data_IF_904140821007
#
_entry.id   IF_904140821007
#
_cell.length_a   1.000
_cell.length_b   1.000
_cell.length_c   1.000
_cell.angle_alpha   90.00
_cell.angle_beta   90.00
_cell.angle_gamma   90.00
#
_symmetry.space_group_name_H-M   'P 1'
#
loop_
_entity.id
_entity.type
_entity.pdbx_description
1 polymer ?
#
# COMPACT_ATOMS: atom_id res chain seq x y z
N UNK A 1 31.23 35.85 -36.02
CA UNK A 1 31.06 34.16 -35.43
C UNK A 1 31.43 33.72 -34.42
N UNK A 2 32.76 34.21 -33.69
CA UNK A 2 33.44 33.92 -32.98
C UNK A 2 32.79 34.71 -31.53
N UNK A 3 32.29 35.77 -31.54
CA UNK A 3 31.85 36.49 -30.58
C UNK A 3 30.44 35.85 -29.94
N UNK A 4 29.62 35.08 -30.94
CA UNK A 4 28.59 34.33 -30.88
C UNK A 4 29.22 32.86 -30.28
N UNK A 5 29.67 32.23 -30.66
CA UNK A 5 30.17 30.83 -30.10
C UNK A 5 30.46 31.95 -28.55
N UNK A 6 31.20 32.48 -28.06
CA UNK A 6 31.56 32.88 -26.87
C UNK A 6 30.08 33.06 -25.98
N UNK A 7 29.37 33.87 -26.31
CA UNK A 7 28.26 33.87 -25.89
C UNK A 7 27.56 32.57 -25.64
N UNK A 8 27.22 31.53 -26.99
CA UNK A 8 26.20 30.04 -26.72
C UNK A 8 27.21 29.26 -25.33
N UNK A 9 28.79 29.48 -25.85
CA UNK A 9 29.64 28.64 -24.55
C UNK A 9 29.34 29.18 -23.09
N UNK A 10 29.47 30.10 -22.82
CA UNK A 10 28.43 30.72 -21.59
C UNK A 10 27.21 30.63 -20.91
N UNK A 11 26.48 30.90 -22.28
CA UNK A 11 25.09 30.59 -21.73
C UNK A 11 24.76 28.86 -21.46
N UNK A 12 25.22 28.12 -21.93
CA UNK A 12 25.54 26.78 -22.13
C UNK A 12 26.66 26.61 -20.92
N UNK A 13 27.49 27.21 -20.43
CA UNK A 13 28.33 26.82 -18.93
C UNK A 13 26.82 27.10 -17.86
N UNK A 14 26.64 28.18 -17.97
CA UNK A 14 25.22 28.72 -16.93
C UNK A 14 24.49 27.97 -16.70
N UNK A 15 23.46 27.28 -18.00
CA UNK A 15 22.99 26.81 -17.61
C UNK A 15 23.00 24.89 -17.10
N UNK A 16 24.15 24.29 -17.24
CA UNK A 16 24.55 23.83 -17.02
C UNK A 16 24.66 23.56 -15.55
N UNK A 17 25.48 25.22 -14.91
CA UNK A 17 25.38 24.72 -13.40
C UNK A 17 24.26 25.05 -12.91
N UNK A 18 23.08 25.54 -13.35
CA UNK A 18 21.89 26.24 -12.78
C UNK A 18 21.54 24.36 -12.59
N UNK A 19 21.13 23.67 -13.57
CA UNK A 19 21.19 22.55 -13.49
C UNK A 19 22.05 21.71 -12.13
N UNK A 20 23.18 21.98 -12.23
CA UNK A 20 23.97 21.06 -11.13
C UNK A 20 23.79 21.80 -9.52
N UNK A 21 23.79 23.07 -9.84
CA UNK A 21 22.87 23.51 -8.38
C UNK A 21 21.69 22.72 -7.95
N UNK A 22 20.26 23.04 -8.83
CA UNK A 22 19.28 22.51 -8.71
C UNK A 22 19.03 20.78 -8.37
N UNK A 23 20.27 19.88 -9.01
CA UNK A 23 20.52 18.49 -8.47
C UNK A 23 21.00 18.21 -6.59
N UNK A 24 22.01 19.71 -7.00
CA UNK A 24 22.59 19.24 -5.07
C UNK A 24 21.82 19.83 -5.15
N UNK A 25 20.67 20.97 -4.46
CA UNK A 25 19.35 20.97 -3.90
C UNK A 25 18.85 20.17 -3.49
N UNK A 26 18.39 19.42 -4.67
CA UNK A 26 17.29 18.19 -4.39
C UNK A 26 17.64 17.15 -3.57
N UNK A 27 19.14 16.82 -3.66
CA UNK A 27 19.70 16.13 -2.68
C UNK A 27 19.97 15.81 -1.58
N UNK A 28 20.68 17.30 -1.36
CA UNK A 28 20.56 17.15 0.07
C UNK A 28 19.26 18.19 0.82
N UNK A 29 18.11 18.60 0.03
CA UNK A 29 16.79 18.44 0.77
C UNK A 29 16.22 17.34 1.04
N UNK A 30 16.52 16.38 -0.06
CA UNK A 30 15.93 14.60 0.49
C UNK A 30 16.79 14.35 1.30
N UNK A 31 18.04 14.57 1.73
CA UNK A 31 19.08 14.21 2.86
C UNK A 31 18.64 14.95 4.33
N UNK A 32 18.34 16.16 4.22
CA UNK A 32 17.54 16.82 5.12
C UNK A 32 16.51 15.74 5.97
N UNK A 33 15.25 16.08 4.55
CA UNK A 33 14.57 15.71 4.94
C UNK A 33 13.87 13.85 5.57
N UNK A 34 14.93 13.42 4.99
CA UNK A 34 14.91 11.21 5.49
C UNK A 34 15.81 11.02 6.54
N UNK A 35 16.53 12.81 7.57
CA UNK A 35 16.82 12.35 8.19
C UNK A 35 18.52 11.20 8.06
N UNK A 36 19.32 11.52 9.50
CA UNK A 36 19.78 10.07 9.90
C UNK A 36 18.89 9.04 10.40
N UNK A 37 19.59 7.62 10.25
CA UNK A 37 19.06 6.82 11.40
C UNK A 37 19.39 7.22 13.19
N UNK A 38 18.47 6.78 13.64
CA UNK A 38 18.24 6.83 14.87
C UNK A 38 18.43 6.05 15.80
N UNK A 39 19.33 5.70 16.23
CA UNK A 39 19.93 3.98 16.87
C UNK A 39 18.61 3.96 18.07
N UNK A 40 18.02 4.72 18.96
CA UNK A 40 16.76 4.16 19.86
C UNK A 40 15.64 3.26 18.67
N UNK A 41 15.80 3.94 17.48
CA UNK A 41 14.57 3.39 16.93
C UNK A 41 15.00 2.27 16.16
N UNK A 42 16.02 2.27 15.58
CA UNK A 42 17.52 0.74 15.27
C UNK A 42 16.76 0.01 15.98
N UNK A 43 17.34 0.29 17.61
CA UNK A 43 17.46 -0.34 18.75
C UNK A 43 15.76 -1.85 18.67
N UNK A 44 14.95 -0.22 18.68
CA UNK A 44 13.48 -1.00 19.10
C UNK A 44 13.10 -1.83 17.75
N UNK A 45 13.05 -1.31 16.51
CA UNK A 45 12.84 -2.25 15.03
C UNK A 45 13.69 -3.23 15.23
N UNK A 46 14.90 -3.79 15.82
CA UNK A 46 15.85 -5.21 15.49
C UNK A 46 14.79 -6.23 16.35
N UNK A 47 14.15 -5.58 17.41
CA UNK A 47 13.58 -6.72 18.50
C UNK A 47 12.03 -6.78 18.25
N UNK A 48 11.38 -5.69 17.61
CA UNK A 48 9.76 -6.05 17.00
C UNK A 48 9.87 -5.50 15.39
N UNK A 49 10.63 -7.33 14.75
CA UNK A 49 10.42 -7.05 13.28
C UNK A 49 10.60 -8.55 13.12
N UNK A 50 9.69 -8.96 12.17
CA UNK A 50 9.76 -10.48 10.97
C UNK A 50 10.47 -10.10 9.99
N UNK A 51 11.03 -11.01 9.33
CA UNK A 51 11.38 -11.35 7.93
C UNK A 51 10.09 -12.54 7.41
N UNK A 52 9.28 -11.61 6.39
CA UNK A 52 8.42 -12.52 5.54
C UNK A 52 8.89 -13.58 4.63
N UNK A 53 8.64 -14.89 4.79
CA UNK A 53 9.43 -15.96 3.94
C UNK A 53 8.24 -17.14 3.88
N UNK A 54 7.42 -17.07 2.65
CA UNK A 54 6.73 -18.11 2.34
C UNK A 54 5.48 -18.10 3.12
N UNK A 55 5.18 -17.23 4.00
CA UNK A 55 4.28 -16.87 5.47
C UNK A 55 4.55 -15.70 5.95
N UNK A 56 3.01 -15.35 7.10
CA UNK A 56 3.52 -14.30 7.84
C UNK A 56 3.61 -15.22 8.82
N UNK A 57 4.80 -14.42 9.83
CA UNK A 57 5.58 -15.15 11.26
C UNK A 57 4.21 -14.43 12.27
N UNK A 58 3.62 -15.44 12.87
CA UNK A 58 2.63 -14.79 14.25
C UNK A 58 3.33 -13.63 15.41
N UNK A 59 4.75 -13.84 15.53
CA UNK A 59 5.45 -13.31 16.47
C UNK A 59 5.27 -12.04 16.96
N UNK A 60 5.11 -11.10 16.08
CA UNK A 60 4.80 -9.86 16.57
C UNK A 60 3.44 -9.62 16.75
N UNK A 61 2.21 -10.13 17.08
CA UNK A 61 0.85 -10.22 17.05
C UNK A 61 0.59 -10.96 18.33
N UNK A 62 -0.24 -9.78 19.30
CA UNK A 62 -0.80 -10.05 20.38
C UNK A 62 -1.93 -10.32 20.92
N UNK A 63 -2.82 -10.86 21.63
CA UNK A 63 -4.11 -10.86 21.96
C UNK A 63 -5.13 -9.39 21.45
N UNK A 64 -4.22 -8.68 21.70
CA UNK A 64 -5.27 -7.40 21.36
C UNK A 64 -5.31 -7.39 19.56
N UNK A 65 -4.02 -7.58 18.77
CA UNK A 65 -4.40 -7.63 17.64
C UNK A 65 -5.66 -8.57 16.64
N UNK A 66 -5.68 -9.51 17.83
CA UNK A 66 -6.93 -10.43 16.94
C UNK A 66 -8.24 -10.22 17.77
N UNK A 67 -8.04 -9.19 18.37
CA UNK A 67 -9.03 -8.26 18.72
C UNK A 67 -10.02 -7.76 17.80
N UNK A 68 -9.11 -7.02 16.82
CA UNK A 68 -9.43 -6.25 15.44
C UNK A 68 -10.34 -6.95 14.59
N UNK A 69 -11.26 -6.20 14.18
CA UNK A 69 -12.80 -6.47 13.21
C UNK A 69 -12.17 -6.18 11.72
N UNK A 70 -11.28 -5.48 11.58
CA UNK A 70 -11.15 -5.07 9.74
C UNK A 70 -9.51 -4.88 10.26
N UNK A 71 -8.59 -5.63 9.26
CA UNK A 71 -6.89 -5.81 8.96
C UNK A 71 -7.16 -4.57 7.57
N UNK A 72 -6.21 -3.81 7.46
CA UNK A 72 -6.27 -3.51 6.56
C UNK A 72 -4.94 -3.26 5.87
N UNK A 73 -4.86 -3.89 4.46
CA UNK A 73 -3.04 -3.23 3.90
C UNK A 73 -3.06 -2.04 3.06
N UNK A 74 -2.49 -0.88 3.52
CA UNK A 74 -2.27 0.09 2.87
C UNK A 74 -0.94 -0.06 1.98
N UNK A 75 -1.21 0.08 0.43
CA UNK A 75 0.12 0.01 -0.64
C UNK A 75 0.24 1.28 -1.40
N UNK A 76 1.32 1.69 -1.80
CA UNK A 76 1.79 1.81 -3.34
C UNK A 76 1.52 0.98 -4.12
N UNK A 77 0.98 1.57 -5.06
CA UNK A 77 0.34 0.51 -6.00
C UNK A 77 1.76 0.29 -7.49
N UNK A 78 1.91 -0.61 -7.65
CA UNK A 78 2.56 -1.36 -9.05
C UNK A 78 3.89 -1.58 -8.46
N UNK A 79 3.85 -2.47 -7.44
CA UNK A 79 5.21 -3.33 -6.84
C UNK A 79 4.84 -4.63 -6.69
N UNK A 80 5.58 -5.40 -7.15
CA UNK A 80 4.76 -7.43 -7.44
C UNK A 80 5.08 -7.79 -5.67
N UNK A 81 5.79 -7.43 -4.87
CA UNK A 81 5.84 -7.88 -3.02
C UNK A 81 4.54 -7.29 -2.60
N UNK A 82 3.84 -6.32 -3.41
CA UNK A 82 2.53 -6.08 -2.65
C UNK A 82 1.31 -7.62 -2.74
N UNK A 83 1.30 -7.46 -3.85
CA UNK A 83 0.77 -9.33 -4.14
C UNK A 83 0.90 -10.19 -3.62
N UNK A 84 2.36 -10.39 -3.17
CA UNK A 84 2.97 -11.43 -2.27
C UNK A 84 2.14 -11.40 -1.28
N UNK A 85 2.66 -10.16 0.16
CA UNK A 85 2.06 -9.87 0.75
C UNK A 85 0.39 -9.78 1.47
N UNK A 86 -0.03 -9.55 0.24
CA UNK A 86 -1.64 -9.35 0.29
C UNK A 86 -2.30 -10.81 0.51
N UNK A 87 -1.58 -11.59 -0.28
CA UNK A 87 -2.25 -13.04 -0.49
C UNK A 87 -1.42 -13.42 0.97
N UNK A 88 -0.49 -13.56 1.44
CA UNK A 88 -0.02 -14.22 2.43
C UNK A 88 -0.37 -13.84 3.69
N UNK A 89 -0.97 -12.67 3.73
CA UNK A 89 -1.65 -12.20 4.90
C UNK A 89 -3.03 -12.65 4.98
N UNK A 90 -3.85 -12.34 4.13
CA UNK A 90 -5.03 -13.36 3.67
C UNK A 90 -5.05 -14.98 4.26
N UNK A 91 -4.05 -15.13 3.98
CA UNK A 91 -4.21 -17.04 4.10
C UNK A 91 -3.58 -16.87 5.61
N UNK A 92 -2.71 -16.09 6.12
CA UNK A 92 -2.49 -16.15 7.44
C UNK A 92 -3.80 -15.44 8.63
N UNK A 93 -4.81 -14.88 7.89
CA UNK A 93 -5.50 -14.14 8.58
C UNK A 93 -6.39 -15.19 8.95
N UNK A 94 -6.83 -15.84 7.59
CA UNK A 94 -7.73 -17.30 7.22
C UNK A 94 -7.41 -18.24 8.40
N UNK A 95 -6.82 -18.90 8.72
CA UNK A 95 -6.20 -19.37 9.13
C UNK A 95 -5.88 -19.38 11.03
N UNK A 96 -5.49 -18.33 11.28
CA UNK A 96 -5.37 -17.78 13.02
C UNK A 96 -6.75 -16.70 13.17
N UNK A 97 -7.52 -16.57 12.32
CA UNK A 97 -8.42 -15.51 13.03
C UNK A 97 -9.86 -15.81 12.39
N UNK A 98 -10.12 -16.92 11.34
CA UNK A 98 -11.00 -17.40 10.80
C UNK A 98 -11.60 -16.26 9.86
N UNK A 99 -10.72 -15.54 9.48
CA UNK A 99 -11.51 -14.26 8.19
C UNK A 99 -11.60 -14.47 6.68
N UNK A 100 -12.37 -14.85 6.33
CA UNK A 100 -13.06 -15.07 5.55
C UNK A 100 -13.83 -14.32 4.62
N UNK A 101 -13.80 -13.08 4.90
CA UNK A 101 -14.02 -12.08 3.87
C UNK A 101 -13.07 -10.48 3.55
N UNK A 102 -13.15 -11.18 2.58
CA UNK A 102 -11.37 -10.13 1.45
C UNK A 102 -12.74 -8.54 0.96
N UNK A 103 -12.68 -7.63 2.19
CA UNK A 103 -13.13 -6.03 1.09
C UNK A 103 -11.75 -5.71 0.27
N UNK A 104 -12.28 -5.18 -0.84
CA UNK A 104 -11.36 -4.33 -1.68
C UNK A 104 -11.98 -3.48 -2.37
N UNK A 105 -10.45 -2.32 -2.70
CA UNK A 105 -10.91 -1.32 -3.35
C UNK A 105 -11.27 -1.43 -5.08
N UNK A 106 -12.30 -2.22 -5.14
CA UNK A 106 -13.02 -2.56 -6.08
C UNK A 106 -14.67 -2.39 -6.24
N UNK A 107 -15.61 -2.08 -6.93
CA UNK A 107 -16.88 -2.40 -6.95
C UNK A 107 -17.26 -3.23 -6.62
N UNK A 108 -19.16 -3.30 -6.30
CA UNK A 108 -19.48 -4.73 -6.11
C UNK A 108 -20.26 -5.66 -7.08
N UNK A 109 -19.96 -5.20 -8.68
CA UNK A 109 -20.29 -5.86 -9.37
C UNK A 109 -18.82 -6.62 -9.95
N UNK A 110 -17.52 -6.16 -10.27
CA UNK A 110 -16.40 -6.29 -10.46
C UNK A 110 -16.14 -7.69 -9.05
N UNK A 111 -16.44 -7.25 -7.65
CA UNK A 111 -16.28 -8.10 -6.86
C UNK A 111 -17.25 -9.33 -7.20
N UNK A 112 -18.54 -9.08 -7.57
CA UNK A 112 -19.44 -10.21 -7.82
C UNK A 112 -18.94 -11.36 -8.76
N UNK A 113 -18.31 -10.67 -9.79
CA UNK A 113 -17.15 -11.76 -10.81
C UNK A 113 -16.36 -12.69 -10.35
N UNK A 114 -15.89 -11.59 -9.73
CA UNK A 114 -14.35 -13.02 -8.71
C UNK A 114 -15.36 -13.50 -7.87
N UNK A 115 -16.60 -13.32 -7.44
CA UNK A 115 -16.73 -14.33 -6.44
C UNK A 115 -17.30 -15.60 -7.46
N UNK A 116 -18.20 -15.15 -8.64
CA UNK A 116 -18.10 -16.29 -9.40
C UNK A 116 -17.05 -17.05 -10.04
N UNK A 117 -16.07 -16.25 -10.28
CA UNK A 117 -14.55 -17.60 -10.74
C UNK A 117 -14.79 -18.44 -8.94
N UNK A 118 -14.35 -17.38 -7.74
CA UNK A 118 -13.94 -18.06 -6.60
C UNK A 118 -14.54 -19.34 -6.32
N UNK A 119 -15.66 -19.39 -6.07
CA UNK A 119 -17.04 -20.15 -6.30
C UNK A 119 -17.35 -21.10 -7.19
N UNK A 120 -16.82 -20.93 -8.63
CA UNK A 120 -16.68 -21.87 -9.73
C UNK A 120 -16.20 -22.98 -9.39
N UNK A 121 -17.12 -24.18 -9.75
CA UNK A 121 -16.63 -26.01 -9.97
C UNK A 121 -15.34 -25.95 -10.54
N UNK A 122 -15.17 -25.62 -11.69
CA UNK A 122 -14.03 -25.07 -11.90
C UNK A 122 -13.02 -24.17 -12.40
N UNK A 123 -11.79 -24.20 -12.30
CA UNK A 123 -11.30 -22.91 -12.58
C UNK A 123 -11.41 -22.19 -13.89
N UNK A 124 -12.10 -21.24 -13.78
CA UNK A 124 -12.37 -20.45 -15.16
C UNK A 124 -11.29 -19.36 -14.90
N UNK A 125 -10.42 -19.42 -15.87
CA UNK A 125 -9.10 -18.40 -15.77
C UNK A 125 -9.31 -17.17 -16.78
N UNK A 126 -10.14 -17.55 -17.73
CA UNK A 126 -10.66 -16.68 -19.11
C UNK A 126 -11.55 -15.53 -17.90
N UNK A 127 -12.67 -15.96 -17.20
CA UNK A 127 -13.06 -15.29 -16.38
C UNK A 127 -12.22 -14.39 -15.61
N UNK A 128 -11.59 -14.61 -15.10
CA UNK A 128 -10.70 -13.90 -13.82
C UNK A 128 -9.65 -12.52 -14.66
N UNK A 129 -9.14 -13.17 -15.57
CA UNK A 129 -8.50 -12.50 -16.96
C UNK A 129 -9.10 -11.15 -17.07
N UNK A 130 -10.80 -11.48 -16.99
CA UNK A 130 -11.88 -10.68 -17.67
C UNK A 130 -11.73 -9.20 -16.78
N UNK A 131 -11.87 -9.99 -15.15
CA UNK A 131 -11.92 -8.94 -13.71
C UNK A 131 -10.79 -8.41 -13.43
N UNK A 132 -9.50 -8.92 -13.77
CA UNK A 132 -8.03 -8.03 -14.18
C UNK A 132 -7.95 -6.97 -14.67
N UNK A 133 -8.43 -7.26 -15.62
CA UNK A 133 -8.36 -6.35 -16.82
C UNK A 133 -9.98 -5.11 -16.38
N UNK A 134 -10.62 -5.88 -16.10
CA UNK A 134 -11.33 -4.60 -15.19
C UNK A 134 -11.12 -3.86 -14.79
N UNK A 135 -9.97 -4.11 -13.23
CA UNK A 135 -9.17 -3.20 -12.24
C UNK A 135 -8.81 -2.08 -13.12
N UNK A 136 -8.00 -2.45 -14.60
CA UNK A 136 -7.15 -1.52 -15.11
C UNK A 136 -8.22 -0.02 -15.10
N UNK A 137 -9.05 0.14 -15.41
CA UNK A 137 -10.16 1.38 -15.31
C UNK A 137 -10.40 2.15 -14.15
N UNK A 138 -9.84 1.34 -13.00
CA UNK A 138 -9.77 2.17 -11.76
C UNK A 138 -8.01 2.74 -11.33
N UNK A 139 -7.62 1.28 -11.15
CA UNK A 139 -6.39 1.28 -10.60
C UNK A 139 -4.99 0.42 -11.93
N UNK A 140 -4.55 1.45 -13.09
CA UNK A 140 -4.11 0.84 -13.80
C UNK A 140 -2.94 0.18 -13.77
N UNK A 141 -2.41 0.29 -12.51
CA UNK A 141 -1.02 -0.03 -11.87
C UNK A 141 -1.18 -1.68 -11.27
N UNK A 142 -2.51 -1.84 -11.22
CA UNK A 142 -2.55 -3.47 -10.44
C UNK A 142 -3.49 -4.09 -11.35
N UNK A 143 -3.36 -4.14 -12.47
CA UNK A 143 -3.72 -4.87 -13.62
C UNK A 143 -3.00 -5.51 -14.08
N UNK A 144 -2.40 -6.90 -13.02
CA UNK A 144 -1.26 -7.53 -13.48
C UNK A 144 -0.94 -9.07 -13.44
N UNK A 145 -0.31 -9.62 -14.11
CA UNK A 145 0.13 -11.34 -13.76
C UNK A 145 -0.15 -11.95 -12.38
N UNK A 146 0.58 -10.61 -11.77
CA UNK A 146 0.66 -11.00 -10.01
C UNK A 146 -0.61 -10.89 -9.65
N UNK A 147 -1.59 -10.16 -9.90
CA UNK A 147 -3.08 -9.78 -9.35
C UNK A 147 -3.69 -11.05 -9.91
N UNK A 148 -3.51 -11.64 -11.19
CA UNK A 148 -4.33 -12.76 -11.62
C UNK A 148 -3.24 -13.96 -10.81
N UNK A 149 -2.64 -14.24 -10.69
CA UNK A 149 -1.87 -15.06 -9.78
C UNK A 149 -1.97 -15.16 -8.52
N UNK A 150 -2.04 -14.16 -7.82
CA UNK A 150 -2.66 -13.93 -6.62
C UNK A 150 -4.18 -14.60 -6.47
N UNK A 151 -4.83 -14.40 -6.94
CA UNK A 151 -6.86 -15.25 -7.48
C UNK A 151 -6.64 -16.04 -7.39
N UNK A 152 -5.63 -16.70 -8.66
CA UNK A 152 -6.04 -18.19 -9.04
C UNK A 152 -5.47 -19.14 -7.58
N UNK A 153 -4.13 -18.60 -6.97
CA UNK A 153 -3.86 -19.00 -5.74
C UNK A 153 -4.93 -18.97 -4.66
N UNK A 154 -5.88 -17.89 -4.39
CA UNK A 154 -6.79 -17.94 -3.66
C UNK A 154 -8.19 -18.86 -4.08
N UNK A 155 -8.40 -19.15 -5.21
CA UNK A 155 -9.01 -20.48 -5.71
C UNK A 155 -8.72 -21.27 -5.13
N UNK A 156 -7.18 -21.69 -5.25
CA UNK A 156 -7.08 -22.78 -4.99
C UNK A 156 -7.02 -23.04 -3.69
N UNK A 157 -6.59 -22.22 -2.71
CA UNK A 157 -6.61 -22.71 -1.66
C UNK A 157 -8.09 -22.65 -0.92
N UNK A 158 -9.41 -21.47 -1.54
CA UNK A 158 -10.34 -22.21 -1.57
C UNK A 158 -11.25 -23.35 -2.08
N UNK A 159 -10.61 -24.19 -2.65
CA UNK A 159 -10.96 -25.43 -3.06
C UNK A 159 -10.81 -26.91 -2.01
N UNK A 160 -9.49 -26.15 -0.95
CA UNK A 160 -8.95 -27.02 0.06
C UNK A 160 -9.81 -26.74 1.77
N UNK A 161 -10.39 -25.55 1.73
CA UNK A 161 -10.83 -25.17 2.85
C UNK A 161 -12.46 -25.70 2.77
N UNK A 162 -12.86 -26.18 4.26
CA UNK A 162 -14.59 -26.01 4.54
C UNK A 162 -15.51 -25.02 3.88
N UNK A 163 -17.03 -25.17 3.73
CA UNK A 163 -17.36 -24.00 3.00
C UNK A 163 -17.40 -22.71 4.20
N UNK A 164 -17.64 -23.14 5.43
CA UNK A 164 -17.67 -21.88 6.50
C UNK A 164 -16.65 -21.33 6.37
N UNK A 165 -15.26 -21.38 5.97
CA UNK A 165 -13.81 -20.87 5.70
C UNK A 165 -13.67 -20.22 4.27
N UNK A 166 -14.63 -20.34 3.45
CA UNK A 166 -14.03 -20.01 2.19
C UNK A 166 -13.78 -18.54 1.86
N UNK A 167 -13.40 -18.00 1.23
CA UNK A 167 -12.74 -16.92 1.22
C UNK A 167 -13.80 -15.99 0.84
N UNK A 168 -14.57 -14.83 0.65
CA UNK A 168 -15.76 -13.94 -0.04
C UNK A 168 -15.16 -12.69 -0.88
N UNK A 169 -15.39 -11.95 -1.71
CA UNK A 169 -15.02 -10.85 -1.58
C UNK A 169 -16.20 -9.96 -1.36
N UNK A 170 -15.64 -8.68 -0.89
CA UNK A 170 -16.77 -7.49 -0.80
C UNK A 170 -16.30 -6.23 -1.68
N UNK A 171 -16.74 -6.32 -2.82
CA UNK A 171 -16.37 -4.41 -3.26
C UNK A 171 -16.98 -3.41 -2.50
N UNK A 172 -15.81 -2.70 -2.11
CA UNK A 172 -16.66 -1.62 -0.90
C UNK A 172 -16.63 -0.08 -1.89
N UNK A 173 -15.87 -0.19 -3.03
CA UNK A 173 -15.60 1.11 -3.65
C UNK A 173 -16.79 1.52 -4.55
N UNK A 174 -16.52 3.00 -4.66
CA UNK A 174 -17.52 3.53 -6.67
C UNK A 174 -17.59 2.75 -7.46
N UNK A 175 -18.86 2.75 -7.69
CA UNK A 175 -19.04 2.13 -9.07
C UNK A 175 -17.82 2.76 -10.35
N UNK A 176 -17.53 2.48 -10.82
CA UNK A 176 -16.17 2.63 -12.43
C UNK A 176 -17.11 3.84 -12.79
N UNK A 177 -18.61 3.75 -13.23
CA UNK A 177 -19.84 4.72 -14.15
C UNK A 177 -20.15 5.67 -12.60
N UNK A 178 -19.74 5.50 -11.57
CA UNK A 178 -19.75 6.75 -10.25
C UNK A 178 -19.63 8.16 -10.48
N UNK A 179 -19.95 9.34 -10.94
CA UNK A 179 -19.71 10.57 -11.06
C UNK A 179 -20.17 11.19 -9.66
N UNK A 180 -20.66 10.67 -9.34
CA UNK A 180 -21.23 11.56 -7.77
C UNK A 180 -20.29 12.52 -6.81
N UNK A 181 -20.38 13.42 -6.81
CA UNK A 181 -19.59 14.27 -6.23
C UNK A 181 -19.68 13.95 -4.79
N UNK A 182 -18.35 13.77 -4.10
CA UNK A 182 -18.82 13.52 -2.61
C UNK A 182 -17.11 12.91 -2.29
N UNK A 183 -16.99 12.54 -1.22
CA UNK A 183 -15.47 11.89 -0.59
C UNK A 183 -15.23 10.22 -1.05
N UNK A 184 -14.35 9.63 -1.87
CA UNK A 184 -14.71 8.44 -2.26
C UNK A 184 -14.61 7.14 -0.84
N UNK A 185 -13.44 7.70 0.11
CA UNK A 185 -13.83 7.11 0.84
C UNK A 185 -14.67 7.27 2.32
N UNK A 186 -15.65 7.99 1.99
CA UNK A 186 -17.34 7.88 2.83
C UNK A 186 -18.07 7.39 2.05
N UNK A 187 -17.81 7.25 0.63
CA UNK A 187 -18.93 6.31 -0.03
C UNK A 187 -18.47 4.73 0.40
N UNK A 188 -16.66 4.82 0.53
CA UNK A 188 -16.18 3.01 0.78
C UNK A 188 -17.13 2.65 2.16
N UNK A 189 -16.99 3.32 3.10
CA UNK A 189 -17.55 3.14 4.50
C UNK A 189 -18.86 2.86 4.21
N UNK A 190 -19.84 3.79 3.99
CA UNK A 190 -20.77 3.51 3.91
C UNK A 190 -21.44 2.00 2.84
N UNK A 191 -20.91 1.66 1.76
CA UNK A 191 -21.08 0.51 0.84
C UNK A 191 -20.66 -0.38 1.52
N UNK A 192 -19.15 -0.94 2.71
CA UNK A 192 -19.09 -1.39 3.59
C UNK A 192 -20.06 -1.65 4.55
N UNK A 193 -20.64 -0.96 5.37
CA UNK A 193 -21.73 -0.84 6.85
C UNK A 193 -23.13 -1.33 5.88
N UNK A 194 -23.71 -0.91 4.83
CA UNK A 194 -24.84 -1.62 4.07
C UNK A 194 -24.35 -3.14 3.45
N UNK A 195 -23.15 -3.11 2.97
CA UNK A 195 -22.83 -4.77 2.72
C UNK A 195 -23.25 -5.73 3.46
N UNK A 196 -22.27 -5.69 5.21
CA UNK A 196 -22.21 -6.51 6.07
C UNK A 196 -23.73 -6.25 7.09
N UNK A 197 -24.65 -5.38 6.36
CA UNK A 197 -25.45 -5.62 7.48
C UNK A 197 -26.79 -6.38 6.26
N UNK A 198 -26.59 -6.07 5.00
CA UNK A 198 -27.37 -6.90 4.20
C UNK A 198 -26.70 -8.52 3.86
N UNK A 199 -25.49 -8.74 4.33
CA UNK A 199 -25.63 -10.12 4.40
C UNK A 199 -25.13 -11.13 6.20
N UNK A 200 -25.73 -9.78 7.05
CA UNK A 200 -25.76 -10.15 8.52
C UNK A 200 -24.75 -11.05 9.29
N UNK A 201 -23.45 -10.25 8.63
CA UNK A 201 -21.86 -10.45 9.14
C UNK A 201 -21.54 -9.39 9.64
N UNK A 202 -22.21 -8.75 10.28
CA UNK A 202 -21.86 -7.28 11.10
C UNK A 202 -20.41 -7.86 12.28
N UNK A 203 -20.58 -9.17 12.68
CA UNK A 203 -19.79 -9.56 13.67
C UNK A 203 -18.87 -10.72 13.36
N UNK A 204 -18.86 -10.37 12.16
CA UNK A 204 -17.27 -11.39 11.19
C UNK A 204 -16.34 -10.55 11.33
N UNK A 205 -14.69 -10.92 10.93
CA UNK A 205 -14.15 -10.09 10.73
C UNK A 205 -13.57 -10.07 8.91
N UNK A 206 -12.43 -8.78 8.62
CA UNK A 206 -12.46 -8.67 7.63
C UNK A 206 -11.13 -8.28 7.11
N UNK A 207 -10.71 -8.46 5.81
CA UNK A 207 -9.46 -8.00 5.83
C UNK A 207 -9.08 -7.19 4.18
N UNK A 208 -8.78 -6.49 4.19
CA UNK A 208 -8.14 -5.91 2.70
C UNK A 208 -7.08 -5.50 2.19
N UNK A 209 -6.58 -5.29 0.64
CA UNK A 209 -5.40 -4.21 0.50
C UNK A 209 -5.98 -3.10 -0.22
N UNK A 210 -5.72 -2.40 -0.13
CA UNK A 210 -6.02 -0.62 -0.42
C UNK A 210 -4.68 0.25 -0.93
N UNK A 211 -5.33 1.30 -1.68
CA UNK A 211 -4.08 2.43 -1.79
C UNK A 211 -3.58 2.63 -0.12
N UNK A 212 -2.50 3.31 -0.40
CA UNK A 212 -1.74 3.94 0.99
C UNK A 212 -2.70 4.63 2.22
N UNK A 213 -3.31 5.70 0.86
CA UNK A 213 -4.20 6.74 1.99
C UNK A 213 -5.52 6.18 2.59
N UNK A 214 -6.35 5.52 1.78
CA UNK A 214 -7.34 4.85 2.43
C UNK A 214 -7.28 3.98 3.86
N UNK A 215 -5.79 3.31 4.08
CA UNK A 215 -5.55 2.61 5.18
C UNK A 215 -5.15 3.58 6.52
N UNK A 216 -5.36 5.20 6.37
CA UNK A 216 -4.69 5.80 7.23
C UNK A 216 -5.79 6.23 8.11
N UNK A 217 -5.40 5.72 9.86
CA UNK A 217 -6.55 5.36 10.97
C UNK A 217 -6.64 6.83 11.31
N UNK A 218 -6.46 7.92 10.81
CA UNK A 218 -6.11 9.55 11.53
C UNK A 218 -6.28 10.02 9.90
N UNK A 219 -7.10 11.77 10.25
CA UNK A 219 -6.81 12.60 9.42
C UNK A 219 -5.27 13.51 9.22
N UNK A 220 -5.28 13.90 8.03
CA UNK A 220 -3.53 14.04 7.82
C UNK A 220 -4.41 15.54 7.81
N UNK A 221 -3.30 16.71 7.72
CA UNK A 221 -3.27 18.12 8.09
C UNK A 221 -4.38 18.05 6.42
N UNK A 222 -4.38 17.70 5.16
CA UNK A 222 -5.27 17.78 4.10
C UNK A 222 -6.55 17.87 4.34
N UNK A 223 -7.49 17.39 5.87
CA UNK A 223 -8.51 17.46 6.31
C UNK A 223 -9.00 16.15 5.32
N UNK A 224 -8.53 15.81 4.56
CA UNK A 224 -9.41 14.41 3.67
C UNK A 224 -9.60 13.25 4.47
N UNK A 225 -10.72 12.86 4.71
CA UNK A 225 -11.26 11.65 5.20
C UNK A 225 -10.65 10.43 4.65
N UNK A 226 -10.66 9.31 5.15
CA UNK A 226 -10.06 7.82 5.21
C UNK A 226 -10.90 6.39 5.51
N UNK A 227 -11.18 5.56 4.81
CA UNK A 227 -11.41 4.52 4.84
C UNK A 227 -11.39 3.96 6.10
N UNK A 228 -9.98 3.69 6.86
CA UNK A 228 -9.88 3.27 7.87
C UNK A 228 -10.27 4.50 9.27
N UNK A 229 -10.32 5.49 8.73
CA UNK A 229 -10.49 6.58 9.81
C UNK A 229 -12.38 6.49 9.99
N UNK A 230 -12.80 6.23 9.35
CA UNK A 230 -14.08 6.30 9.12
C UNK A 230 -14.82 5.02 9.83
N UNK A 231 -14.02 3.96 9.25
CA UNK A 231 -14.09 2.97 10.02
C UNK A 231 -13.92 2.48 11.52
N UNK A 232 -12.93 3.30 11.98
CA UNK A 232 -12.65 3.54 13.33
C UNK A 232 -13.56 4.24 14.33
N UNK A 233 -14.30 5.70 13.61
CA UNK A 233 -14.90 6.57 14.27
C UNK A 233 -16.12 5.66 14.33
N UNK A 234 -16.79 4.49 13.60
CA UNK A 234 -17.97 4.06 13.70
C UNK A 234 -18.01 2.93 14.53
N UNK A 235 -16.77 2.81 15.59
CA UNK A 235 -16.88 2.00 16.56
C UNK A 235 -16.22 1.00 16.16
N UNK A 236 -15.96 0.58 14.71
CA UNK A 236 -15.00 -0.59 14.52
C UNK A 236 -13.34 -1.07 14.57
N UNK A 237 -13.10 -1.67 15.39
CA UNK A 237 -11.76 -1.62 16.03
C UNK A 237 -10.78 -2.46 14.56
N UNK A 238 -10.01 -1.57 14.06
CA UNK A 238 -8.96 -1.70 13.00
C UNK A 238 -8.06 -1.73 13.49
N UNK A 239 -7.11 -2.39 12.49
CA UNK A 239 -5.72 -2.47 12.23
C UNK A 239 -5.20 -2.69 11.46
N UNK A 240 -4.45 -1.37 11.11
CA UNK A 240 -3.37 -1.03 9.63
C UNK A 240 -2.53 -1.63 9.47
N UNK A 241 -1.90 -1.69 8.34
CA UNK A 241 -0.29 -2.12 7.80
C UNK A 241 -0.18 -1.42 6.77
N UNK A 242 0.74 -0.99 6.65
CA UNK A 242 1.07 0.08 5.06
C UNK A 242 2.53 -0.81 4.78
N UNK A 243 2.57 -0.72 3.32
CA UNK A 243 3.85 -0.99 2.59
C UNK A 243 5.10 0.32 1.93
N UNK A 244 5.83 -0.25 2.29
CA UNK A 244 6.88 0.76 1.78
C UNK A 244 8.29 0.20 1.11
N UNK A 245 8.58 1.03 -0.20
CA UNK A 245 9.79 0.43 -0.94
C UNK A 245 11.03 0.89 -0.82
N UNK A 246 11.70 0.30 -0.81
CA UNK A 246 13.43 0.47 -1.01
C UNK A 246 13.92 -0.28 -2.22
N UNK A 247 15.16 0.37 -2.94
CA UNK A 247 16.09 -0.36 -3.87
C UNK A 247 14.91 -1.35 -4.84
N UNK A 248 13.67 -0.84 -4.99
CA UNK A 248 12.65 -1.35 -5.44
C UNK A 248 12.08 -0.87 -7.22
N UNK A 249 11.85 -1.63 -7.91
CA UNK A 249 10.81 -1.46 -9.23
C UNK A 249 9.25 -1.24 -9.12
N UNK A 250 8.68 -0.34 -9.46
CA UNK A 250 7.26 0.15 -9.44
C UNK A 250 6.87 0.15 -11.00
N UNK A 251 5.55 -0.32 -11.55
CA UNK A 251 5.02 -0.67 -12.75
C UNK A 251 4.32 0.67 -12.94
N UNK A 252 4.85 1.03 -13.58
CA UNK A 252 3.90 2.46 -14.07
C UNK A 252 3.54 2.45 -15.81
N UNK A 253 2.14 1.60 -16.15
CA UNK A 253 1.46 2.00 -17.10
C UNK A 253 1.55 3.38 -18.24
N UNK A 254 1.75 3.09 -19.55
CA UNK A 254 1.50 4.54 -20.41
C UNK A 254 0.28 5.29 -19.72
N UNK A 255 0.45 6.35 -19.47
CA UNK A 255 -0.94 7.33 -18.85
C UNK A 255 -0.42 8.82 -19.53
N UNK A 256 -1.03 9.25 -20.08
CA UNK A 256 -1.04 10.81 -20.12
C UNK A 256 -0.16 12.14 -19.25
N UNK A 257 -0.40 11.53 -18.20
CA UNK A 257 -0.15 12.38 -16.86
C UNK A 257 1.07 12.86 -16.56
N UNK A 258 2.17 11.47 -16.92
CA UNK A 258 3.02 11.19 -16.61
C UNK A 258 4.43 10.79 -17.61
N UNK A 259 5.53 10.94 -18.17
CA UNK A 259 6.43 10.46 -18.34
C UNK A 259 6.67 8.63 -18.31
N UNK A 260 6.58 7.52 -19.45
CA UNK A 260 6.53 6.95 -19.14
C UNK A 260 7.39 5.34 -19.92
N UNK A 261 9.02 4.96 -19.36
CA UNK A 261 9.92 4.08 -19.96
C UNK A 261 8.97 3.33 -21.02
N UNK A 262 9.67 2.66 -21.56
CA UNK A 262 9.04 1.68 -22.95
C UNK A 262 8.86 0.60 -22.30
N UNK A 263 9.58 -0.06 -21.44
CA UNK A 263 9.27 -0.81 -20.23
C UNK A 263 8.17 -1.10 -19.54
N UNK A 264 7.93 0.68 -19.04
CA UNK A 264 6.94 0.47 -18.23
C UNK A 264 7.51 0.40 -16.64
N UNK A 265 8.62 0.16 -16.18
CA UNK A 265 9.05 0.02 -14.80
C UNK A 265 9.99 1.37 -14.49
N UNK A 266 9.72 1.91 -13.58
CA UNK A 266 10.67 3.14 -13.17
C UNK A 266 11.12 2.66 -11.06
N UNK A 267 12.01 3.17 -10.93
CA UNK A 267 12.85 3.26 -9.46
C UNK A 267 12.46 4.32 -8.51
N UNK A 268 12.12 5.50 -9.22
CA UNK A 268 11.73 6.86 -8.60
C UNK A 268 11.16 7.37 -7.05
N UNK A 269 10.50 6.26 -7.37
CA UNK A 269 8.80 6.47 -6.27
C UNK A 269 9.21 5.44 -5.25
N UNK A 270 10.67 4.80 -4.31
CA UNK A 270 10.98 4.30 -3.56
C UNK A 270 10.67 5.32 -2.33
N UNK A 271 10.50 4.97 -1.43
CA UNK A 271 10.51 5.53 0.09
C UNK A 271 11.44 6.71 0.17
N UNK A 272 12.48 5.81 -0.18
CA UNK A 272 14.19 7.01 -0.09
C UNK A 272 14.66 7.85 -1.66
N UNK A 273 13.31 7.63 -2.93
CA UNK A 273 14.00 8.02 -3.84
C UNK A 273 13.60 9.31 -4.49
N UNK A 274 14.27 9.97 -5.10
CA UNK A 274 14.02 10.95 -5.89
C UNK A 274 13.07 11.97 -5.94
N UNK A 275 11.57 11.08 -6.07
CA UNK A 275 9.90 11.68 -6.01
C UNK A 275 9.30 11.41 -4.83
N UNK A 276 9.63 10.51 -4.15
CA UNK A 276 8.96 10.08 -3.18
C UNK A 276 9.94 9.98 -1.82
N UNK A 277 9.63 10.47 -0.62
CA UNK A 277 10.28 10.35 0.69
C UNK A 277 9.80 10.16 1.27
N UNK A 278 10.11 9.09 2.71
CA UNK A 278 9.16 8.97 4.14
C UNK A 278 9.74 9.05 4.73
N UNK A 279 9.74 9.81 5.97
CA UNK A 279 10.78 10.57 7.04
C UNK A 279 10.93 9.67 7.87
N UNK A 280 12.31 9.22 8.13
CA UNK A 280 12.43 8.33 9.14
C UNK A 280 12.47 6.97 8.69
N UNK A 281 12.52 6.55 7.61
CA UNK A 281 12.51 5.02 6.46
C UNK A 281 13.58 4.76 6.55
N UNK A 282 14.78 5.81 6.90
CA UNK A 282 16.50 5.21 7.48
C UNK A 282 16.70 4.22 8.58
N UNK A 283 15.59 4.24 9.25
CA UNK A 283 15.32 3.71 10.29
C UNK A 283 15.14 2.13 10.27
N UNK A 284 14.42 1.87 9.28
CA UNK A 284 13.83 0.37 8.47
C UNK A 284 14.87 -0.10 7.46
N UNK A 285 15.69 0.66 7.21
CA UNK A 285 16.42 0.53 5.68
C UNK A 285 17.88 -0.35 6.79
N UNK A 286 17.76 0.23 7.85
CA UNK A 286 19.38 -0.26 8.32
C UNK A 286 18.93 -1.41 8.87
N UNK A 287 18.30 -2.28 9.39
CA UNK A 287 17.62 -3.22 9.92
C UNK A 287 16.88 -4.17 9.45
N UNK A 288 16.97 -3.84 8.10
CA UNK A 288 16.03 -5.31 7.11
C UNK A 288 17.16 -5.15 5.91
N UNK A 289 17.03 -6.38 5.00
CA UNK A 289 18.15 -7.11 4.31
C UNK A 289 17.55 -6.41 3.18
N UNK A 290 18.41 -6.47 2.00
CA UNK A 290 18.28 -6.70 1.09
C UNK A 290 17.22 -7.87 0.57
N UNK A 291 17.12 -8.03 -1.13
CA UNK A 291 15.99 -8.90 -1.54
C UNK A 291 15.13 -9.55 -0.19
N UNK A 292 14.20 -8.72 0.56
CA UNK A 292 13.71 -8.98 1.93
C UNK A 292 12.00 -8.33 1.51
N UNK A 293 10.81 -9.13 2.34
CA UNK A 293 10.44 -8.56 2.88
C UNK A 293 10.21 -8.51 4.02
N UNK A 294 10.22 -7.43 5.17
CA UNK A 294 10.42 -7.41 6.67
C UNK A 294 9.42 -6.08 7.05
N UNK A 295 8.12 -7.31 8.05
CA UNK A 295 7.25 -6.88 8.75
C UNK A 295 7.64 -5.89 10.13
N UNK A 296 7.39 -4.75 10.73
CA UNK A 296 7.58 -4.04 11.92
C UNK A 296 6.52 -4.04 12.64
N UNK A 297 6.41 -3.82 14.14
CA UNK A 297 5.56 -3.41 14.96
C UNK A 297 6.26 -1.99 15.74
N UNK A 298 4.79 -1.56 15.42
CA UNK A 298 4.98 -0.04 15.64
C UNK A 298 4.41 0.33 17.37
N UNK A 299 3.42 -0.36 17.75
CA UNK A 299 2.74 -0.45 18.80
C UNK A 299 3.18 -0.92 20.09
N UNK A 300 4.59 -1.63 20.12
CA UNK A 300 4.72 -2.46 21.52
C UNK A 300 5.22 -1.62 22.32
N UNK A 301 5.27 -2.37 23.93
CA UNK A 301 5.77 -1.53 25.08
C UNK A 301 7.14 -0.43 24.75
N UNK A 302 7.30 0.59 24.85
CA UNK A 302 8.11 1.71 25.21
C UNK A 302 8.40 1.74 23.60
N UNK A 303 7.82 1.86 22.63
CA UNK A 303 8.18 1.86 20.97
C UNK A 303 8.14 3.31 21.15
N UNK A 304 9.32 4.28 20.11
CA UNK A 304 9.51 5.74 19.93
C UNK A 304 8.30 5.66 18.66
N UNK A 305 7.68 4.97 18.44
CA UNK A 305 6.45 5.67 17.46
C UNK A 305 5.02 5.62 18.27
N UNK A 306 5.08 5.88 19.33
CA UNK A 306 4.00 6.34 19.97
C UNK A 306 4.01 7.87 20.05
N UNK A 307 5.36 8.26 19.99
CA UNK A 307 5.44 9.71 20.41
C UNK A 307 6.00 10.37 19.20
N UNK A 308 6.56 9.68 17.84
CA UNK A 308 6.60 10.27 17.31
C UNK A 308 6.17 10.57 15.79
N UNK A 309 6.14 11.02 14.47
CA UNK A 309 5.73 11.24 13.51
C UNK A 309 6.58 10.78 12.69
N UNK A 310 7.58 10.08 12.63
CA UNK A 310 8.60 8.90 11.77
C UNK A 310 7.33 8.46 11.13
N UNK A 311 7.90 7.47 9.87
CA UNK A 311 6.91 6.93 9.11
C UNK A 311 6.02 7.12 8.15
N UNK A 312 4.88 8.37 8.90
CA UNK A 312 3.82 9.32 8.59
C UNK A 312 4.25 10.57 7.34
N UNK A 313 4.90 10.96 7.68
CA UNK A 313 5.25 11.89 7.31
C UNK A 313 5.63 12.05 5.40
N UNK A 314 4.96 11.93 4.51
CA UNK A 314 5.45 11.35 3.20
C UNK A 314 5.26 12.91 2.28
N UNK A 315 6.62 13.59 1.68
CA UNK A 315 6.89 13.85 0.69
C UNK A 315 6.92 13.50 -0.57
N UNK A 316 6.13 13.91 -1.75
CA UNK A 316 5.77 14.05 -3.28
C UNK A 316 6.35 15.13 -3.68
N UNK A 317 7.15 14.93 -4.59
CA UNK A 317 7.59 15.99 -5.30
C UNK A 317 6.73 15.98 -7.04
N UNK A 318 6.29 15.11 -7.45
CA UNK A 318 5.45 14.67 -8.88
C UNK A 318 3.83 13.99 -8.42
N UNK A 319 3.90 12.78 -7.59
CA UNK A 319 3.29 11.77 -7.40
C UNK A 319 2.50 11.65 -6.48
N UNK A 320 1.07 12.58 -6.74
CA UNK A 320 -0.27 12.33 -4.94
C UNK A 320 0.52 13.99 -4.39
N UNK A 321 -0.12 13.59 -3.42
CA UNK A 321 -0.18 14.95 -2.01
C UNK A 321 0.85 14.38 -1.05
N UNK A 322 1.71 15.55 -0.48
CA UNK A 322 2.59 15.03 0.77
C UNK A 322 1.32 15.09 1.71
N UNK A 323 1.69 14.16 2.65
CA UNK A 323 1.11 13.27 4.04
C UNK A 323 1.69 13.74 4.84
N UNK A 324 1.04 14.73 5.62
CA UNK A 324 1.74 15.34 6.75
C UNK A 324 0.39 15.08 7.82
N UNK A 325 1.04 14.59 9.15
CA UNK A 325 0.59 13.96 10.35
C UNK A 325 -0.60 15.38 10.85
N UNK A 326 -1.28 14.84 12.03
CA UNK A 326 -1.72 16.43 13.13
C UNK A 326 -0.50 16.34 13.47
N UNK A 327 -0.40 17.61 14.23
CA UNK A 327 0.67 18.02 15.26
C UNK A 327 1.09 17.27 16.38
N UNK A 328 -0.34 16.59 16.75
CA UNK A 328 0.12 15.57 17.86
C UNK A 328 -0.16 14.36 18.18
N UNK A 329 -0.44 14.23 16.80
CA UNK A 329 -0.72 12.75 16.47
C UNK A 329 0.84 11.59 16.19
N UNK A 330 0.85 10.47 16.85
CA UNK A 330 1.73 9.61 16.44
C UNK A 330 1.56 8.92 15.01
N UNK A 331 2.78 8.28 15.12
CA UNK A 331 2.64 6.95 13.79
C UNK A 331 1.32 6.21 14.11
N UNK A 332 1.78 5.69 15.38
CA UNK A 332 0.59 4.61 15.55
C UNK A 332 -0.94 5.01 15.77
N UNK A 333 -1.04 6.11 15.88
CA UNK A 333 -2.27 6.65 15.73
C UNK A 333 -2.74 6.08 13.96
N UNK A 334 -2.15 6.07 13.08
CA UNK A 334 -2.41 6.14 11.83
C UNK A 334 -2.51 4.60 11.17
N UNK A 335 -1.46 3.77 11.89
CA UNK A 335 -1.10 2.21 11.33
C UNK A 335 -0.38 1.80 12.65
N UNK A 336 -0.22 0.72 12.64
CA UNK A 336 0.50 -0.51 13.66
C UNK A 336 1.37 -1.21 13.52
N UNK A 337 1.75 -1.52 11.92
CA UNK A 337 2.44 -2.41 11.49
C UNK A 337 2.88 -1.78 9.93
N UNK A 338 4.31 -1.67 9.55
CA UNK A 338 4.79 -1.26 8.50
C UNK A 338 5.49 -2.71 8.10
N UNK A 339 5.41 -3.00 6.40
CA UNK A 339 5.75 -3.76 5.24
C UNK A 339 7.35 -2.81 5.05
N UNK A 340 8.47 -3.09 4.76
CA UNK A 340 8.99 -2.50 4.36
C UNK A 340 9.56 -3.99 2.77
N UNK A 341 9.45 -3.46 1.59
CA UNK A 341 9.69 -4.75 0.60
C UNK A 341 11.10 -3.59 -0.17
N UNK A 342 12.13 -4.64 -0.13
CA UNK A 342 13.66 -4.48 -0.32
C UNK A 342 13.58 -5.22 -1.38
N UNK A 343 13.86 -4.91 -2.87
CA UNK A 343 13.98 -4.99 -4.30
C UNK A 343 12.63 -5.58 -4.92
N UNK A 344 11.93 -5.45 -4.45
CA UNK A 344 10.80 -5.64 -5.08
C UNK A 344 11.00 -5.34 -6.82
N UNK A 345 10.25 -6.86 -6.96
CA UNK A 345 10.06 -6.04 -8.62
C UNK A 345 8.61 -5.05 -9.06
N UNK A 346 8.76 -4.52 -10.10
CA UNK A 346 7.34 -4.27 -10.87
C UNK A 346 6.53 -5.16 -11.44
N UNK A 347 5.25 -4.97 -11.14
CA UNK A 347 4.49 -5.84 -11.83
C UNK A 347 4.19 -6.01 -12.49
N UNK A 348 3.86 -7.07 -13.59
CA UNK A 348 4.41 -7.14 -14.93
C UNK A 348 2.74 -7.14 -15.43
N UNK A 349 2.69 -6.88 -17.01
CA UNK A 349 1.55 -7.08 -17.74
C UNK A 349 0.67 -8.38 -18.02
N UNK A 350 -0.65 -8.42 -17.56
CA UNK A 350 -0.76 -9.38 -17.47
C UNK A 350 -0.81 -10.50 -19.53
N UNK A 351 -0.41 -11.75 -18.97
CA UNK A 351 -0.40 -12.28 -20.43
C UNK A 351 -1.91 -13.06 -21.11
#
# INVERSE_FOLDING_TARGET
MKKILKIAKITFIALFAIVLVFIAYLYISSKIFLESKNESNVSYLSKNNVQVSGSIDEKLFDADFYKSQVFLLGEIHGYADNQTIDKEMLFFLNKKAGVKYYIAEMDSLVAKRLNSFLLGKQKNETALKEVVETIKQRIPQQSSQELFDKWNSVYDYNQNLADSLKITVIGVDKNFDDESKGSRDVAMVANFKNAINKMNIENEKFYGLFGFFHALQKKTESGRETFAQGLKESGTKVTSFVSYTIDSEMYLPKNPQFPTPEDEKVDWLNADGPLMLVKGINDLKEVSKPNAITLFKLGAKNSPYLKSQNLVTVKSRAFGENIVPLKDASANDYFQYVFLLRNSKALTKLK
#
